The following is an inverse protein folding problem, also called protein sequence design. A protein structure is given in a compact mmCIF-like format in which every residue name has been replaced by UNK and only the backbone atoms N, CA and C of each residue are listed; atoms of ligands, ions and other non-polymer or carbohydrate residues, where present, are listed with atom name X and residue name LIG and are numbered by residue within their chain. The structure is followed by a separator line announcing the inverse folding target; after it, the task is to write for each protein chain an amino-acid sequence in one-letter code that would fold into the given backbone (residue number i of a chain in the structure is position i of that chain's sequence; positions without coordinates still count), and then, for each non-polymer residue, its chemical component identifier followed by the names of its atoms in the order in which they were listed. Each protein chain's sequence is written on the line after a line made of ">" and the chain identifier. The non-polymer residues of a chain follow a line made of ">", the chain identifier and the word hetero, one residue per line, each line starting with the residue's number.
data_IF_026059303688
#
_entry.id   IF_026059303688
#
_cell.length_a   1.000
_cell.length_b   1.000
_cell.length_c   1.000
_cell.angle_alpha   90.00
_cell.angle_beta   90.00
_cell.angle_gamma   90.00
#
_symmetry.space_group_name_H-M   'P 1'
#
loop_
_entity.id
_entity.type
_entity.pdbx_description
1 polymer ?
#
# COMPACT_ATOMS: atom_id res chain seq x y z
N UNK A 1 -9.32 20.45 -5.12
CA UNK A 1 -8.14 19.62 -5.50
C UNK A 1 -7.98 18.20 -5.69
N UNK A 2 -7.26 18.10 -6.21
CA UNK A 2 -6.95 16.61 -7.36
C UNK A 2 -5.89 15.50 -5.75
N UNK A 3 -6.68 14.16 -6.07
CA UNK A 3 -6.59 13.18 -5.53
C UNK A 3 -5.47 12.41 -6.26
N UNK A 4 -4.70 11.69 -5.88
CA UNK A 4 -3.68 10.73 -6.63
C UNK A 4 -4.54 9.93 -7.13
N UNK A 5 -4.73 9.43 -8.20
CA UNK A 5 -6.08 8.65 -8.47
C UNK A 5 -5.35 6.85 -8.20
N UNK A 6 -4.66 6.96 -8.07
CA UNK A 6 -3.33 5.38 -7.19
C UNK A 6 -3.83 5.08 -6.17
N UNK A 7 -3.35 6.12 -4.81
CA UNK A 7 -3.02 6.20 -3.93
C UNK A 7 -3.72 6.33 -3.05
N UNK A 8 -4.78 7.73 -3.68
CA UNK A 8 -5.76 8.39 -3.01
C UNK A 8 -4.87 9.53 -2.09
N UNK A 9 -3.72 9.54 -2.31
CA UNK A 9 -3.11 10.61 -1.50
C UNK A 9 -3.45 12.09 -2.13
N UNK A 10 -3.09 13.17 -1.37
CA UNK A 10 -2.82 14.30 -1.45
C UNK A 10 -1.85 14.76 -3.15
N UNK A 11 -2.22 15.72 -3.88
CA UNK A 11 -1.22 15.58 -5.27
C UNK A 11 -0.63 16.87 -4.97
N UNK A 12 -0.09 17.47 -3.86
CA UNK A 12 1.29 17.83 -3.48
C UNK A 12 1.49 18.41 -1.61
N UNK A 13 2.51 18.61 -1.26
CA UNK A 13 3.41 18.18 0.11
C UNK A 13 2.81 19.84 0.33
N UNK A 14 2.40 20.76 -0.22
CA UNK A 14 2.03 21.99 -0.10
C UNK A 14 1.28 22.12 1.37
N UNK A 15 0.25 21.76 0.84
CA UNK A 15 -0.92 21.97 1.96
C UNK A 15 -0.60 21.13 3.22
N UNK A 16 0.07 19.94 3.13
CA UNK A 16 0.41 18.71 4.07
C UNK A 16 1.11 20.05 5.29
N UNK A 17 2.36 20.99 4.81
CA UNK A 17 3.46 21.33 5.31
C UNK A 17 2.57 22.69 5.69
N UNK A 18 1.34 23.36 5.76
CA UNK A 18 0.91 24.27 5.70
C UNK A 18 0.50 24.07 6.83
N UNK A 19 -0.05 22.77 7.05
CA UNK A 19 -1.10 22.10 8.36
C UNK A 19 -0.11 21.46 9.10
N UNK A 20 1.30 20.96 9.31
CA UNK A 20 2.26 20.21 10.11
C UNK A 20 3.23 21.36 10.75
N UNK A 21 3.75 20.78 12.16
CA UNK A 21 4.78 21.45 12.38
C UNK A 21 5.83 21.54 11.82
N UNK A 22 6.92 22.50 12.00
CA UNK A 22 7.96 23.14 11.40
C UNK A 22 9.05 22.67 12.06
N UNK A 23 10.56 21.89 11.77
CA UNK A 23 11.54 21.57 12.44
C UNK A 23 12.86 22.57 12.10
N UNK A 24 13.35 22.79 12.84
CA UNK A 24 15.18 23.50 12.36
C UNK A 24 15.76 22.97 11.26
N UNK A 25 15.68 23.71 10.10
CA UNK A 25 16.02 23.60 8.47
C UNK A 25 15.08 23.36 7.64
N UNK A 26 13.29 23.17 7.92
CA UNK A 26 12.27 23.25 7.45
C UNK A 26 12.24 24.60 6.18
N UNK A 27 11.90 24.31 5.01
CA UNK A 27 11.31 25.46 4.61
C UNK A 27 9.57 26.95 5.42
N UNK A 28 10.52 27.44 6.16
CA UNK A 28 9.36 27.97 6.51
C UNK A 28 7.90 28.68 5.59
N UNK A 29 8.40 29.02 4.91
CA UNK A 29 7.32 29.34 3.91
C UNK A 29 6.18 28.41 3.58
N UNK A 30 6.63 27.00 3.68
CA UNK A 30 5.80 26.00 3.08
C UNK A 30 5.31 25.85 4.45
N UNK A 31 5.88 26.00 5.70
CA UNK A 31 5.10 25.36 6.63
C UNK A 31 4.13 26.63 7.34
N UNK A 32 3.53 26.19 8.55
CA UNK A 32 2.60 27.01 9.22
C UNK A 32 3.41 28.16 10.16
N UNK A 33 3.30 29.56 9.96
CA UNK A 33 3.86 30.50 10.99
C UNK A 33 3.29 29.91 12.51
N UNK A 34 3.45 29.20 13.37
CA UNK A 34 3.74 28.71 14.75
C UNK A 34 3.49 30.26 15.26
N UNK A 35 2.82 30.73 15.21
CA UNK A 35 2.69 32.10 16.14
C UNK A 35 1.75 31.52 17.26
N UNK A 36 1.87 30.27 18.05
CA UNK A 36 1.11 29.69 19.44
C UNK A 36 1.12 30.65 20.49
N UNK A 37 1.45 31.84 20.75
CA UNK A 37 1.50 32.90 21.67
C UNK A 37 0.98 32.48 22.84
N UNK A 38 0.32 31.21 22.82
CA UNK A 38 0.00 31.24 24.50
C UNK A 38 0.99 30.38 25.30
N UNK A 39 1.11 30.81 26.65
CA UNK A 39 2.01 30.63 27.92
C UNK A 39 1.02 30.72 29.15
N UNK A 40 1.13 28.85 29.54
CA UNK A 40 0.66 28.79 30.95
C UNK A 40 -0.82 28.52 30.77
N UNK A 41 -1.58 27.56 31.89
CA UNK A 41 -2.58 26.99 32.18
C UNK A 41 -3.69 27.20 31.28
N UNK A 42 -3.52 28.88 30.79
CA UNK A 42 -4.67 29.43 29.45
C UNK A 42 -4.62 28.46 28.12
N UNK A 43 -4.13 27.82 27.90
CA UNK A 43 -4.32 27.38 26.66
C UNK A 43 -5.30 25.59 26.46
N UNK A 44 -5.88 25.57 27.45
CA UNK A 44 -6.71 24.38 27.25
C UNK A 44 -7.93 24.68 26.41
N UNK A 45 -8.00 25.90 25.88
CA UNK A 45 -9.12 26.17 25.00
C UNK A 45 -9.00 27.03 23.73
N UNK A 46 -7.87 26.76 23.70
CA UNK A 46 -7.31 27.52 22.38
C UNK A 46 -6.70 26.23 21.36
N UNK A 47 -7.61 25.90 20.41
CA UNK A 47 -7.17 24.74 19.05
C UNK A 47 -5.82 25.77 18.63
N UNK A 48 -4.84 25.29 19.36
CA UNK A 48 -3.45 25.60 18.68
C UNK A 48 -3.48 24.51 17.56
N UNK A 49 -3.30 24.92 16.22
CA UNK A 49 -3.10 23.76 14.82
C UNK A 49 -2.23 23.39 14.76
N UNK A 50 -1.03 23.16 15.79
CA UNK A 50 0.16 22.08 16.16
C UNK A 50 -0.11 20.85 16.98
N UNK A 51 -1.55 20.95 17.48
CA UNK A 51 -2.52 19.91 17.50
C UNK A 51 -2.94 19.22 16.76
N UNK A 52 -3.23 19.63 15.45
CA UNK A 52 -3.67 18.72 14.20
C UNK A 52 -3.03 18.85 12.53
N UNK A 53 -1.57 18.89 13.21
CA UNK A 53 -0.49 18.66 11.74
C UNK A 53 -0.21 17.44 12.03
N UNK A 54 0.87 17.11 11.21
CA UNK A 54 1.99 16.12 10.94
C UNK A 54 3.21 16.50 12.21
N UNK A 55 3.80 15.57 12.69
CA UNK A 55 4.82 15.76 13.28
C UNK A 55 6.30 15.72 12.63
N UNK A 56 6.64 17.11 12.43
CA UNK A 56 8.13 16.96 11.92
C UNK A 56 9.07 16.26 11.72
N UNK A 57 9.50 16.16 13.29
CA UNK A 57 10.51 14.61 14.11
C UNK A 57 9.91 13.54 13.13
N UNK A 58 8.76 13.39 12.76
CA UNK A 58 8.36 12.12 12.41
C UNK A 58 8.62 11.78 11.37
N UNK A 59 8.06 13.61 9.90
CA UNK A 59 8.07 13.13 8.60
C UNK A 59 8.65 14.44 8.30
N UNK A 60 10.29 14.27 7.97
CA UNK A 60 10.60 15.35 7.04
C UNK A 60 10.96 16.17 6.27
N UNK A 61 10.81 17.06 5.40
CA UNK A 61 10.92 17.81 4.10
C UNK A 61 10.99 17.00 3.40
N UNK A 62 12.37 15.83 2.92
CA UNK A 62 12.36 14.91 2.19
C UNK A 62 11.41 13.99 2.19
N UNK A 63 11.12 13.55 2.68
CA UNK A 63 9.74 12.56 2.96
C UNK A 63 8.62 12.90 2.48
N UNK A 64 8.43 13.85 2.17
CA UNK A 64 7.03 14.14 1.07
C UNK A 64 6.97 14.74 -0.24
N UNK A 65 8.20 14.98 -0.37
CA UNK A 65 8.89 15.59 -2.12
C UNK A 65 8.44 14.67 -2.89
N UNK A 66 8.50 12.74 -2.50
CA UNK A 66 7.61 12.50 -3.76
C UNK A 66 6.62 12.91 -4.17
N UNK A 67 5.64 13.81 -3.59
CA UNK A 67 4.25 13.74 -3.95
C UNK A 67 4.06 15.05 -4.96
N UNK A 68 5.00 15.95 -4.37
CA UNK A 68 5.16 17.17 -5.61
C UNK A 68 5.33 16.43 -7.15
N UNK A 69 5.88 15.02 -7.52
CA UNK A 69 6.32 14.38 -8.32
C UNK A 69 4.82 13.96 -9.05
N UNK A 70 4.01 14.63 -9.95
CA UNK A 70 2.83 14.14 -10.20
C UNK A 70 2.42 13.98 -11.57
N UNK A 71 2.68 12.76 -12.61
CA UNK A 71 2.15 12.86 -14.05
C UNK A 71 0.26 12.87 -13.82
N UNK A 72 -0.13 13.20 -15.11
CA UNK A 72 -1.06 13.02 -15.97
C UNK A 72 -1.12 11.45 -16.79
N UNK A 73 -1.93 10.67 -16.70
CA UNK A 73 -2.65 9.80 -17.99
C UNK A 73 -4.01 10.89 -18.49
N UNK A 74 -3.18 11.12 -19.99
CA UNK A 74 -4.10 10.95 -20.59
C UNK A 74 -4.32 10.22 -22.41
N UNK A 75 -6.01 10.34 -22.19
CA UNK A 75 -5.96 9.67 -23.86
C UNK A 75 -5.50 10.55 -24.98
N UNK A 76 -4.72 9.20 -25.73
CA UNK A 76 -4.02 9.93 -27.33
C UNK A 76 -5.10 10.47 -27.80
N UNK A 77 -5.42 11.59 -27.96
CA UNK A 77 -6.53 11.98 -29.46
C UNK A 77 -5.70 11.82 -30.62
N UNK A 78 -6.14 11.28 -31.51
CA UNK A 78 -5.88 11.11 -32.72
C UNK A 78 -6.26 12.58 -33.50
N UNK A 79 -5.52 13.57 -33.21
CA UNK A 79 -5.72 15.04 -34.02
C UNK A 79 -4.73 14.90 -35.18
N UNK A 80 -5.31 14.85 -35.95
CA UNK A 80 -5.00 15.24 -37.60
C UNK A 80 -3.84 16.05 -37.80
N UNK A 81 -2.66 16.12 -36.80
CA UNK A 81 -2.05 17.56 -36.33
C UNK A 81 -0.48 16.45 -36.87
N UNK A 82 0.37 17.55 -37.43
CA UNK A 82 1.65 17.21 -37.76
C UNK A 82 2.51 17.87 -36.67
N UNK A 83 2.73 17.16 -36.17
CA UNK A 83 3.81 17.73 -34.77
C UNK A 83 4.53 16.38 -34.52
N UNK A 84 6.02 16.43 -34.54
CA UNK A 84 7.12 15.60 -34.61
C UNK A 84 7.55 14.75 -32.97
N UNK A 85 7.04 13.50 -33.14
CA UNK A 85 6.95 12.58 -32.22
C UNK A 85 8.49 12.99 -31.08
N UNK A 86 8.22 11.34 -30.42
CA UNK A 86 8.30 10.50 -29.38
C UNK A 86 7.37 9.20 -29.48
N UNK A 87 7.77 8.06 -30.07
CA UNK A 87 7.02 7.01 -30.46
C UNK A 87 5.95 6.55 -28.96
N UNK A 88 5.02 6.35 -28.77
CA UNK A 88 3.82 4.94 -28.36
C UNK A 88 2.78 4.77 -29.24
N UNK A 89 2.77 4.11 -29.67
CA UNK A 89 1.12 3.44 -31.17
C UNK A 89 0.44 2.88 -29.28
N UNK A 90 0.65 3.67 -28.53
CA UNK A 90 -0.84 3.20 -27.20
C UNK A 90 -2.24 4.18 -27.25
N UNK A 91 -3.05 4.27 -27.07
CA UNK A 91 -4.00 5.31 -27.13
C UNK A 91 -4.27 6.07 -25.74
N UNK A 92 -3.03 6.16 -25.45
CA UNK A 92 -2.65 6.69 -23.82
C UNK A 92 -1.38 7.13 -23.59
N UNK A 93 -1.28 8.59 -23.10
CA UNK A 93 0.33 8.94 -22.79
C UNK A 93 0.43 9.57 -21.67
N UNK A 94 1.76 10.30 -20.95
CA UNK A 94 1.94 10.52 -19.45
C UNK A 94 2.18 12.07 -19.74
N UNK A 95 1.85 13.10 -19.29
CA UNK A 95 2.16 14.08 -19.30
C UNK A 95 2.77 14.32 -18.46
N UNK A 96 3.32 15.95 -17.95
CA UNK A 96 3.59 16.64 -16.76
C UNK A 96 2.06 17.41 -16.83
N UNK A 97 1.97 17.97 -15.32
CA UNK A 97 0.41 18.47 -15.02
C UNK A 97 0.90 20.04 -14.46
N UNK A 98 1.48 20.13 -14.06
CA UNK A 98 2.32 22.12 -14.29
C UNK A 98 3.08 21.60 -12.21
N UNK A 99 3.30 22.92 -11.74
CA UNK A 99 3.96 22.95 -10.54
C UNK A 99 2.26 23.43 -9.54
N UNK A 100 2.34 23.26 -8.69
CA UNK A 100 1.75 23.31 -7.30
C UNK A 100 1.97 25.03 -6.93
N UNK A 101 0.94 25.97 -6.93
CA UNK A 101 0.83 27.27 -6.32
C UNK A 101 -0.05 27.43 -5.46
N UNK A 102 -0.01 28.30 -4.53
CA UNK A 102 -0.17 28.34 -2.79
C UNK A 102 -2.19 29.15 -3.29
N UNK A 103 -1.85 30.08 -4.52
CA UNK A 103 -3.52 30.95 -4.79
C UNK A 103 -3.56 30.07 -5.82
N UNK A 104 -3.21 30.11 -6.85
CA UNK A 104 -3.88 29.75 -8.34
C UNK A 104 -3.77 27.85 -7.83
N UNK A 105 -3.70 27.26 -7.20
CA UNK A 105 -3.80 25.66 -7.32
C UNK A 105 -2.39 24.90 -8.34
N UNK A 106 -3.10 24.18 -8.90
CA UNK A 106 -2.13 23.71 -10.04
C UNK A 106 -1.97 24.62 -10.91
N UNK A 107 -0.50 24.93 -11.08
CA UNK A 107 -0.51 25.70 -12.05
C UNK A 107 -0.17 25.46 -13.36
N UNK A 108 -0.51 25.27 -14.52
CA UNK A 108 -0.06 24.57 -15.83
C UNK A 108 1.00 24.77 -16.23
N UNK A 109 2.21 24.20 -16.73
CA UNK A 109 2.96 25.00 -17.44
C UNK A 109 2.57 24.88 -19.42
N UNK A 110 3.63 26.14 -19.71
CA UNK A 110 3.46 26.83 -20.55
C UNK A 110 3.05 25.94 -21.85
N UNK A 111 3.55 24.52 -22.02
CA UNK A 111 3.74 23.48 -22.72
C UNK A 111 2.90 22.69 -23.13
N UNK A 112 2.08 22.69 -21.83
CA UNK A 112 0.89 21.85 -21.89
C UNK A 112 -0.42 22.41 -21.65
N UNK A 113 -1.10 22.52 -22.69
CA UNK A 113 -2.25 22.86 -22.96
C UNK A 113 -3.33 23.25 -22.33
N UNK A 114 -3.91 23.75 -21.54
CA UNK A 114 -5.37 23.80 -20.76
C UNK A 114 -5.85 22.76 -20.15
N UNK A 115 -5.02 21.76 -20.32
CA UNK A 115 -5.59 20.20 -19.48
C UNK A 115 -6.17 20.10 -17.87
N UNK A 116 -7.28 20.52 -17.66
CA UNK A 116 -7.90 20.38 -16.62
C UNK A 116 -7.66 18.71 -15.83
N UNK A 117 -7.13 18.46 -14.73
CA UNK A 117 -7.12 17.41 -14.06
C UNK A 117 -8.48 16.78 -14.21
N UNK A 118 -8.61 15.36 -13.86
CA UNK A 118 -10.17 14.70 -13.77
C UNK A 118 -11.35 14.84 -14.68
N UNK A 119 -11.23 16.10 -15.57
CA UNK A 119 -11.67 16.41 -16.83
C UNK A 119 -10.67 15.37 -18.29
N UNK A 120 -9.74 15.66 -18.01
CA UNK A 120 -8.45 15.51 -19.56
C UNK A 120 -7.98 14.38 -19.02
N UNK A 121 -7.66 14.26 -17.56
CA UNK A 121 -7.15 13.22 -17.57
C UNK A 121 -6.93 13.01 -16.32
N UNK A 122 -6.05 11.84 -15.76
CA UNK A 122 -6.13 11.30 -14.48
C UNK A 122 -4.89 11.72 -13.75
N UNK A 123 -4.62 12.23 -12.61
CA UNK A 123 -3.64 12.23 -11.98
C UNK A 123 -3.19 11.06 -11.25
N UNK A 124 -1.88 10.90 -11.27
CA UNK A 124 -0.79 10.21 -10.48
C UNK A 124 0.27 10.66 -9.77
N UNK A 125 0.65 10.22 -8.47
CA UNK A 125 2.05 9.93 -8.40
C UNK A 125 3.20 9.79 -9.21
N UNK A 126 4.04 10.15 -9.73
CA UNK A 126 5.09 9.21 -10.67
C UNK A 126 5.64 7.95 -9.91
N UNK A 127 5.80 7.80 -8.79
CA UNK A 127 6.33 6.89 -7.66
C UNK A 127 4.76 5.99 -7.53
N UNK A 128 3.69 5.95 -7.42
CA UNK A 128 2.76 5.14 -7.42
C UNK A 128 2.44 4.62 -8.68
N UNK A 129 3.02 5.56 -9.83
CA UNK A 129 2.66 4.42 -11.20
C UNK A 129 3.76 3.70 -11.61
N UNK A 130 5.09 4.05 -10.85
CA UNK A 130 6.52 3.14 -11.54
C UNK A 130 6.00 2.08 -10.38
N UNK A 131 5.51 1.71 -9.15
CA UNK A 131 4.99 0.87 -8.30
C UNK A 131 4.25 0.19 -8.91
N UNK A 132 2.86 0.70 -9.86
CA UNK A 132 1.92 -0.55 -10.39
C UNK A 132 2.62 -1.05 -11.56
N UNK A 133 3.29 -0.59 -12.26
CA UNK A 133 4.29 -1.66 -13.59
C UNK A 133 5.16 -2.43 -12.54
N UNK A 134 5.49 -2.12 -11.77
CA UNK A 134 6.50 -2.78 -11.08
C UNK A 134 5.75 -4.19 -10.16
N UNK A 135 4.36 -3.91 -9.71
CA UNK A 135 3.94 -5.07 -8.97
C UNK A 135 2.94 -6.11 -9.81
N UNK A 136 3.15 -5.56 -11.50
CA UNK A 136 2.30 -6.09 -12.92
C UNK A 136 3.63 -7.09 -12.91
N UNK A 137 4.57 -6.75 -13.01
CA UNK A 137 5.82 -7.28 -13.64
C UNK A 137 6.31 -8.95 -12.57
N UNK A 138 5.83 -7.89 -11.31
CA UNK A 138 5.77 -9.04 -10.18
C UNK A 138 4.88 -10.20 -9.85
N UNK A 139 3.72 -10.32 -10.81
CA UNK A 139 2.30 -10.66 -10.75
C UNK A 139 3.12 -11.96 -11.71
N UNK A 140 2.98 -13.64 -10.61
CA UNK A 140 3.04 -14.31 -11.64
C UNK A 140 1.81 -14.55 -12.69
N UNK A 141 0.64 -14.47 -12.46
CA UNK A 141 -0.27 -14.36 -13.37
C UNK A 141 -0.24 -14.17 -14.89
N UNK A 142 -0.75 -15.24 -15.97
CA UNK A 142 0.10 -15.11 -17.31
C UNK A 142 -0.98 -14.19 -18.04
N UNK A 143 -1.08 -12.70 -17.40
CA UNK A 143 -1.42 -12.01 -18.17
C UNK A 143 -1.28 -10.80 -18.87
N UNK A 144 -2.11 -9.70 -19.87
CA UNK A 144 -1.90 -9.01 -20.80
C UNK A 144 -1.09 -7.92 -20.10
N UNK A 145 -0.12 -7.77 -21.09
CA UNK A 145 0.78 -6.74 -20.46
C UNK A 145 0.18 -5.23 -19.92
N UNK A 146 0.38 -4.63 -18.90
CA UNK A 146 -0.45 -3.56 -18.54
C UNK A 146 0.05 -2.44 -19.85
N UNK A 147 -1.07 -1.70 -20.23
CA UNK A 147 -0.40 -0.08 -21.23
C UNK A 147 -1.17 0.70 -20.01
N UNK A 148 -0.77 1.64 -20.92
CA UNK A 148 -1.77 2.97 -20.37
C UNK A 148 -2.84 3.33 -20.78
N UNK A 149 -3.25 2.69 -22.35
CA UNK A 149 -4.52 2.96 -22.72
C UNK A 149 -5.55 1.79 -21.86
N UNK A 150 -5.34 0.47 -21.49
CA UNK A 150 -6.19 -0.52 -20.65
C UNK A 150 -6.10 0.39 -19.51
N UNK A 151 -5.08 1.06 -18.20
CA UNK A 151 -5.43 1.88 -17.30
C UNK A 151 -6.18 2.93 -17.52
N UNK A 152 -6.09 3.98 -18.68
CA UNK A 152 -6.69 5.38 -18.90
C UNK A 152 -8.63 4.67 -18.75
N UNK A 153 -8.94 3.92 -19.23
CA UNK A 153 -10.29 3.28 -19.96
C UNK A 153 -10.93 2.53 -18.43
N UNK A 154 -10.13 1.99 -17.74
CA UNK A 154 -10.22 1.65 -16.29
C UNK A 154 -10.65 2.68 -15.24
N UNK A 155 -9.30 3.41 -15.49
CA UNK A 155 -10.40 4.77 -14.29
C UNK A 155 -10.91 5.05 -14.88
N UNK A 156 -11.30 5.60 -16.04
CA UNK A 156 -12.59 6.34 -16.86
C UNK A 156 -14.08 5.38 -15.84
N UNK A 157 -14.22 4.13 -16.01
CA UNK A 157 -15.60 3.68 -15.69
C UNK A 157 -15.54 3.92 -14.31
N UNK A 158 -14.47 4.22 -13.37
CA UNK A 158 -14.61 4.10 -11.89
C UNK A 158 -14.83 5.27 -11.86
N UNK A 159 -14.28 6.42 -12.65
CA UNK A 159 -14.39 7.76 -12.28
C UNK A 159 -15.57 8.10 -11.45
N UNK A 160 -15.63 9.25 -10.70
CA UNK A 160 -17.05 9.26 -10.00
C UNK A 160 -17.26 10.46 -10.80
N UNK A 161 -18.44 11.55 -10.94
CA UNK A 161 -18.72 12.33 -11.63
C UNK A 161 -18.23 13.68 -10.78
N UNK A 162 -18.29 13.59 -9.22
CA UNK A 162 -17.38 15.62 -8.67
C UNK A 162 -15.64 14.73 -8.32
N UNK A 163 -15.18 15.71 -8.86
CA UNK A 163 -13.80 15.62 -9.59
C UNK A 163 -13.25 16.54 -8.02
N UNK A 164 -13.88 16.48 -6.93
CA UNK A 164 -13.49 16.52 -5.60
C UNK A 164 -12.50 15.32 -5.08
N UNK A 165 -13.55 14.44 -5.00
CA UNK A 165 -12.59 13.04 -4.70
C UNK A 165 -11.72 12.38 -5.90
N UNK A 166 -11.07 11.00 -5.09
CA UNK A 166 -10.64 9.77 -5.75
C UNK A 166 -11.57 9.30 -6.30
N UNK A 167 -10.83 8.51 -7.14
CA UNK A 167 -11.44 7.66 -8.45
C UNK A 167 -12.50 6.55 -7.11
N UNK A 168 -13.36 6.36 -7.45
CA UNK A 168 -14.07 5.22 -6.41
C UNK A 168 -13.97 3.86 -7.45
N UNK A 169 -12.86 3.00 -6.91
CA UNK A 169 -12.61 1.64 -7.37
C UNK A 169 -14.06 0.61 -7.02
N UNK A 170 -14.46 0.98 -6.40
CA UNK A 170 -15.42 0.26 -5.70
C UNK A 170 -14.70 -1.29 -5.12
N UNK A 171 -13.62 -1.01 -4.60
CA UNK A 171 -12.96 -2.58 -3.72
C UNK A 171 -12.29 -1.80 -2.39
N UNK A 172 -12.40 -2.17 -1.52
CA UNK A 172 -12.29 -2.38 0.06
C UNK A 172 -10.89 -1.97 0.27
N UNK A 173 -9.97 -2.92 -0.50
CA UNK A 173 -8.78 -2.69 -0.42
C UNK A 173 -8.07 -1.49 -1.12
N UNK A 174 -8.12 -0.40 -1.72
CA UNK A 174 -7.94 0.42 -2.44
C UNK A 174 -8.22 2.13 -1.20
N UNK A 175 -7.16 2.54 -1.32
CA UNK A 175 -7.10 3.31 -0.21
C UNK A 175 -6.86 2.72 0.50
N UNK A 176 -6.52 1.88 1.40
CA UNK A 176 -6.33 1.62 2.74
C UNK A 176 -5.61 2.11 3.98
N UNK A 177 -6.24 1.91 5.20
CA UNK A 177 -5.64 2.37 6.16
C UNK A 177 -6.12 3.92 6.61
N UNK A 178 -7.45 4.11 6.08
CA UNK A 178 -8.27 5.12 5.75
C UNK A 178 -8.16 6.42 5.24
N UNK A 179 -7.65 6.56 3.99
CA UNK A 179 -6.98 7.70 2.83
C UNK A 179 -8.62 8.49 3.42
N UNK A 180 -9.80 7.70 3.05
CA UNK A 180 -11.00 8.41 2.65
C UNK A 180 -11.33 9.63 3.89
N UNK A 181 -11.28 9.19 5.28
CA UNK A 181 -11.02 9.86 6.39
C UNK A 181 -10.01 11.34 6.20
N UNK A 182 -9.42 11.48 5.55
CA UNK A 182 -8.48 12.49 5.15
C UNK A 182 -8.62 13.47 3.79
N UNK A 183 -9.19 13.02 3.05
CA UNK A 183 -9.90 13.26 1.51
C UNK A 183 -11.29 14.27 2.37
N UNK A 184 -10.72 15.60 2.69
CA UNK A 184 -11.86 16.55 3.20
C UNK A 184 -12.41 16.94 1.69
N UNK A 185 -13.32 18.04 1.69
CA UNK A 185 -14.37 18.68 0.05
C UNK A 185 -13.11 19.63 -0.10
N UNK A 186 -12.10 20.42 -0.05
CA UNK A 186 -11.45 21.34 -0.40
C UNK A 186 -10.00 21.20 0.05
N UNK A 187 -9.97 20.32 0.85
CA UNK A 187 -8.18 19.96 0.93
C UNK A 187 -7.67 18.55 1.90
N UNK A 188 -6.61 17.92 1.75
CA UNK A 188 -6.62 16.97 2.47
C UNK A 188 -6.27 17.16 4.27
N UNK A 189 -6.91 16.60 4.68
CA UNK A 189 -6.70 16.76 6.37
C UNK A 189 -5.69 16.21 7.00
N UNK A 190 -4.38 16.63 6.91
CA UNK A 190 -3.76 15.88 7.64
C UNK A 190 -3.48 15.62 9.32
N UNK A 191 -3.38 14.57 10.07
CA UNK A 191 -3.14 14.39 11.36
C UNK A 191 -2.31 13.53 12.41
N UNK A 192 -2.24 14.22 13.09
CA UNK A 192 -1.12 13.76 14.13
C UNK A 192 -1.28 11.82 14.27
N UNK A 193 0.08 11.38 14.06
CA UNK A 193 0.30 10.02 13.85
C UNK A 193 -0.38 9.10 12.53
N UNK A 194 -0.58 9.76 11.83
CA UNK A 194 -0.71 9.29 10.31
C UNK A 194 0.38 9.68 9.22
N UNK A 195 1.69 10.49 9.80
CA UNK A 195 2.57 10.46 9.18
C UNK A 195 2.97 9.11 8.08
N UNK A 196 3.03 8.27 8.63
CA UNK A 196 2.90 6.67 7.30
C UNK A 196 2.28 6.87 5.98
N UNK A 197 1.06 7.81 6.31
CA UNK A 197 0.23 7.94 5.12
C UNK A 197 1.04 9.02 3.71
N UNK A 198 1.44 9.86 3.84
CA UNK A 198 2.13 10.52 3.27
C UNK A 198 3.85 10.18 3.11
N UNK A 199 4.56 9.54 3.77
CA UNK A 199 6.11 9.56 3.82
C UNK A 199 6.32 8.47 2.37
N UNK A 200 7.62 8.79 2.45
CA UNK A 200 8.29 8.54 1.04
C UNK A 200 8.08 6.89 0.52
N UNK A 201 7.07 6.14 0.23
CA UNK A 201 7.01 4.89 -0.05
C UNK A 201 8.16 4.21 -0.44
N UNK A 202 9.51 4.71 -1.13
CA UNK A 202 10.62 4.92 -1.16
C UNK A 202 11.88 5.38 -0.73
N UNK A 203 11.54 6.07 0.00
CA UNK A 203 12.29 6.53 1.38
C UNK A 203 13.08 5.36 2.16
N UNK A 204 14.29 5.55 2.91
CA UNK A 204 14.98 4.25 3.34
C UNK A 204 14.54 3.80 4.38
N UNK A 205 13.75 1.90 4.14
CA UNK A 205 13.35 1.17 4.94
C UNK A 205 14.83 0.54 5.64
N UNK A 206 14.74 0.90 6.98
CA UNK A 206 16.33 0.27 7.82
C UNK A 206 15.67 -1.72 7.75
N UNK A 207 15.93 -2.48 6.63
CA UNK A 207 15.49 -3.77 6.96
C UNK A 207 16.32 -4.48 7.81
N UNK A 208 17.82 -3.73 8.19
CA UNK A 208 18.32 -4.73 9.32
C UNK A 208 18.26 -4.93 10.25
N UNK A 209 17.57 -4.07 10.94
CA UNK A 209 17.13 -4.26 12.36
C UNK A 209 16.16 -5.40 12.61
N UNK A 210 15.38 -5.97 11.55
CA UNK A 210 14.49 -6.74 11.39
C UNK A 210 15.15 -8.41 10.51
N UNK A 211 15.64 -7.77 9.88
CA UNK A 211 16.84 -9.21 9.80
C UNK A 211 17.73 -9.84 10.62
N UNK A 212 17.98 -8.83 11.57
CA UNK A 212 19.70 -9.10 12.52
C UNK A 212 18.29 -9.72 13.79
N UNK A 213 17.31 -9.54 14.19
CA UNK A 213 16.46 -10.43 14.85
C UNK A 213 15.82 -12.16 14.00
N UNK A 214 15.80 -12.07 12.88
CA UNK A 214 15.55 -13.30 12.20
C UNK A 214 17.12 -13.92 12.44
N UNK A 215 17.99 -13.37 12.41
CA UNK A 215 19.34 -13.96 11.75
C UNK A 215 20.04 -14.39 14.01
N UNK A 216 19.25 -13.63 14.77
CA UNK A 216 19.78 -14.11 15.71
C UNK A 216 19.66 -15.54 16.15
N UNK A 217 20.78 -16.07 17.10
CA UNK A 217 20.71 -17.74 16.94
C UNK A 217 19.76 -18.67 18.10
N UNK A 218 19.15 -17.74 18.60
CA UNK A 218 17.85 -18.05 19.82
C UNK A 218 16.78 -17.91 18.63
N UNK A 219 16.32 -16.69 17.91
CA UNK A 219 15.50 -16.97 16.67
C UNK A 219 15.55 -17.98 15.80
N UNK A 220 16.94 -18.62 15.75
CA UNK A 220 17.02 -19.74 14.06
C UNK A 220 16.49 -20.74 15.00
N UNK A 221 17.26 -21.16 16.47
CA UNK A 221 16.47 -22.30 16.56
C UNK A 221 15.19 -22.56 16.95
N UNK A 222 14.46 -21.67 16.95
CA UNK A 222 12.64 -21.72 16.84
C UNK A 222 12.51 -21.97 15.93
N UNK A 223 11.67 -23.13 16.03
CA UNK A 223 10.88 -23.99 15.24
C UNK A 223 9.60 -23.23 14.73
N UNK A 224 9.52 -22.81 13.25
CA UNK A 224 8.23 -22.50 12.67
C UNK A 224 7.02 -22.81 13.13
N UNK A 225 6.36 -21.62 14.04
CA UNK A 225 4.84 -22.06 14.09
C UNK A 225 4.01 -21.67 13.54
N UNK A 226 2.89 -22.69 13.73
CA UNK A 226 1.55 -22.83 12.76
C UNK A 226 1.15 -21.22 12.22
N UNK A 227 0.82 -21.37 10.86
CA UNK A 227 0.72 -20.36 9.84
C UNK A 227 -0.59 -20.26 10.15
N UNK A 228 -1.41 -19.55 10.33
CA UNK A 228 -2.72 -19.36 10.92
C UNK A 228 -3.02 -18.72 12.27
N UNK A 229 -4.44 -18.55 12.30
CA UNK A 229 -4.80 -18.00 13.54
C UNK A 229 -4.71 -19.17 14.79
N UNK A 230 -4.30 -18.84 15.72
CA UNK A 230 -4.28 -19.59 16.95
C UNK A 230 -5.00 -19.94 18.11
N UNK A 231 -5.98 -19.50 17.54
CA UNK A 231 -7.07 -19.62 18.24
C UNK A 231 -8.35 -20.01 16.74
N UNK A 232 -8.38 -21.25 16.42
CA UNK A 232 -9.56 -22.21 16.24
C UNK A 232 -10.29 -22.33 17.20
N UNK A 233 -11.48 -21.72 17.85
CA UNK A 233 -12.00 -21.89 19.25
C UNK A 233 -11.81 -23.47 18.96
N UNK A 234 -11.44 -24.00 20.19
CA UNK A 234 -11.83 -25.55 20.50
C UNK A 234 -13.58 -25.18 20.74
N UNK A 235 -13.78 -25.79 19.29
CA UNK A 235 -15.35 -25.85 19.72
C UNK A 235 -15.57 -27.02 20.43
N UNK A 236 -15.31 -27.02 22.12
CA UNK A 236 -15.89 -27.92 22.96
C UNK A 236 -16.57 -29.08 22.65
N UNK A 237 -16.38 -30.23 22.34
CA UNK A 237 -17.09 -31.62 21.88
C UNK A 237 -18.71 -31.10 23.09
N UNK A 238 -19.72 -30.46 22.75
CA UNK A 238 -20.70 -30.56 23.66
C UNK A 238 -21.17 -31.97 23.53
N UNK A 239 -20.81 -32.87 24.62
CA UNK A 239 -21.95 -34.20 24.35
C UNK A 239 -22.59 -33.89 24.82
N UNK A 240 -23.80 -33.56 23.95
CA UNK A 240 -25.47 -33.66 24.23
C UNK A 240 -26.04 -33.09 23.23
N UNK A 241 -26.22 -33.91 22.74
CA UNK A 241 -27.20 -34.00 21.15
C UNK A 241 -27.43 -34.95 20.09
N UNK A 242 -28.01 -36.16 20.11
CA UNK A 242 -28.09 -36.74 18.92
C UNK A 242 -29.07 -35.67 17.75
N UNK A 243 -27.85 -35.48 16.78
CA UNK A 243 -28.73 -34.95 15.55
C UNK A 243 -27.82 -35.39 14.37
N UNK A 244 -28.01 -36.02 13.25
CA UNK A 244 -27.54 -36.63 11.92
C UNK A 244 -26.87 -34.88 11.28
N UNK A 245 -25.88 -34.64 11.70
CA UNK A 245 -24.97 -33.49 10.82
C UNK A 245 -23.96 -34.63 10.78
N UNK A 246 -23.55 -35.40 9.46
CA UNK A 246 -22.30 -36.20 8.87
C UNK A 246 -21.39 -34.83 9.48
N UNK A 247 -20.28 -35.01 10.38
CA UNK A 247 -18.98 -34.01 10.42
C UNK A 247 -18.65 -34.81 8.96
N UNK A 248 -18.21 -34.02 8.03
CA UNK A 248 -17.63 -34.42 6.76
C UNK A 248 -16.07 -34.39 7.08
N UNK A 249 -15.77 -35.74 7.51
CA UNK A 249 -14.27 -35.73 7.82
C UNK A 249 -13.32 -34.85 6.50
N UNK A 250 -12.84 -33.87 7.49
CA UNK A 250 -12.01 -32.86 6.86
C UNK A 250 -11.16 -33.72 5.87
N UNK A 251 -11.28 -33.50 4.22
CA UNK A 251 -10.40 -34.37 3.58
C UNK A 251 -8.92 -34.22 2.91
N UNK A 252 -8.56 -33.28 3.47
CA UNK A 252 -6.93 -33.48 3.57
C UNK A 252 -6.28 -33.85 4.79
N UNK A 253 -7.23 -34.33 5.81
CA UNK A 253 -6.64 -35.08 6.92
C UNK A 253 -6.53 -36.44 6.34
N UNK A 254 -6.90 -36.85 5.33
CA UNK A 254 -6.87 -38.28 4.76
C UNK A 254 -6.01 -38.05 3.79
N UNK A 255 -5.35 -37.36 3.49
CA UNK A 255 -3.88 -37.24 2.62
C UNK A 255 -3.10 -37.78 3.74
N UNK A 256 -2.18 -38.42 3.00
CA UNK A 256 -0.72 -38.85 3.59
C UNK A 256 0.11 -37.06 3.73
N UNK A 257 0.87 -37.37 4.93
CA UNK A 257 1.37 -35.88 5.17
C UNK A 257 1.92 -34.82 4.26
N UNK A 258 2.82 -36.04 3.45
CA UNK A 258 4.07 -35.45 2.58
C UNK A 258 2.96 -34.93 1.45
N UNK A 259 2.23 -36.00 1.32
CA UNK A 259 1.07 -35.37 0.19
C UNK A 259 0.43 -33.84 0.30
N UNK A 260 0.15 -33.76 1.63
CA UNK A 260 -0.60 -32.29 2.49
C UNK A 260 0.83 -30.99 2.33
N UNK A 261 2.06 -31.59 2.50
CA UNK A 261 3.39 -30.24 2.34
C UNK A 261 3.43 -30.50 0.70
N UNK A 262 3.60 -31.12 0.16
CA UNK A 262 3.27 -31.08 -1.34
C UNK A 262 2.18 -29.45 -1.96
N UNK A 263 1.20 -30.02 -1.84
CA UNK A 263 -0.16 -29.21 -2.02
C UNK A 263 0.21 -27.81 -1.57
N UNK A 264 0.80 -27.49 -0.20
CA UNK A 264 1.51 -26.19 -0.06
C UNK A 264 2.04 -25.90 -0.15
N UNK A 265 3.37 -26.53 -0.73
CA UNK A 265 4.23 -26.05 -1.52
C UNK A 265 3.81 -25.51 -3.02
N UNK A 266 3.24 -25.88 -3.73
CA UNK A 266 3.11 -25.76 -5.08
C UNK A 266 1.47 -24.27 -5.33
N UNK A 267 1.28 -23.95 -4.05
CA UNK A 267 0.39 -23.14 -3.49
C UNK A 267 0.88 -21.46 -3.72
N UNK A 268 -0.13 -20.44 -3.92
CA UNK A 268 0.46 -19.37 -3.90
C UNK A 268 0.15 -18.97 -2.19
N UNK A 269 1.71 -18.07 -1.34
CA UNK A 269 1.15 -17.50 -0.46
C UNK A 269 -0.26 -17.25 0.45
N UNK A 270 -1.06 -16.65 -0.58
CA UNK A 270 -2.75 -16.21 -0.08
C UNK A 270 -2.96 -17.47 -0.07
N UNK A 271 -3.11 -18.70 -0.94
CA UNK A 271 -4.07 -19.79 -0.78
C UNK A 271 -3.78 -20.73 0.10
N UNK A 272 -2.10 -20.57 0.68
CA UNK A 272 -1.82 -21.17 2.09
C UNK A 272 -2.58 -20.92 3.04
N UNK A 273 -2.82 -19.34 2.83
CA UNK A 273 -3.34 -18.98 4.08
C UNK A 273 -4.47 -19.22 4.01
N UNK A 274 -5.52 -19.29 3.39
CA UNK A 274 -6.70 -19.12 3.20
C UNK A 274 -7.17 -20.77 3.21
N UNK A 275 -5.97 -21.72 2.92
CA UNK A 275 -6.62 -23.56 2.93
C UNK A 275 -6.21 -23.45 4.49
N UNK A 276 -4.74 -22.73 5.09
CA UNK A 276 -4.55 -23.00 6.94
C UNK A 276 -5.65 -22.33 7.58
N UNK A 277 -7.02 -21.28 6.98
CA UNK A 277 -7.69 -21.10 7.72
C UNK A 277 -9.10 -22.12 7.91
N UNK A 278 -9.34 -22.47 6.40
CA UNK A 278 -9.91 -23.75 6.13
C UNK A 278 -9.89 -25.48 6.68
N UNK A 279 -8.86 -25.13 6.94
CA UNK A 279 -8.40 -26.88 7.25
C UNK A 279 -7.34 -26.76 8.25
N UNK A 280 -7.34 -27.80 9.66
CA UNK A 280 -6.55 -28.10 10.36
C UNK A 280 -5.43 -29.18 10.29
N UNK A 281 -5.82 -29.66 9.30
CA UNK A 281 -4.47 -30.58 8.81
C UNK A 281 -3.18 -29.56 7.91
N UNK A 282 -3.94 -28.76 6.89
CA UNK A 282 -2.83 -27.85 6.11
C UNK A 282 -2.60 -27.01 7.28
N UNK A 283 -3.26 -26.25 8.41
CA UNK A 283 -2.81 -25.54 9.35
C UNK A 283 -1.40 -25.91 10.31
N UNK A 284 -1.72 -27.82 10.52
CA UNK A 284 -0.82 -28.46 11.13
C UNK A 284 0.56 -28.63 10.57
N UNK A 285 0.39 -28.93 9.21
CA UNK A 285 1.19 -29.44 7.96
C UNK A 285 2.05 -27.81 8.26
N UNK A 286 2.13 -26.79 8.44
CA UNK A 286 2.48 -25.67 8.11
C UNK A 286 4.16 -25.92 9.11
N UNK A 287 3.41 -26.15 10.15
CA UNK A 287 4.94 -26.56 11.34
C UNK A 287 6.17 -26.73 11.00
N UNK A 288 6.09 -27.68 9.60
CA UNK A 288 7.16 -28.53 9.14
C UNK A 288 7.35 -28.00 8.10
N UNK A 289 7.15 -26.76 7.42
CA UNK A 289 7.85 -26.56 6.34
C UNK A 289 9.26 -26.11 6.63
N UNK A 290 10.06 -26.36 5.67
CA UNK A 290 11.58 -25.80 5.68
C UNK A 290 11.84 -24.61 5.93
N UNK A 291 12.72 -24.07 5.98
CA UNK A 291 13.28 -22.95 5.93
C UNK A 291 13.26 -22.30 4.52
N UNK A 292 13.32 -23.32 3.60
CA UNK A 292 13.70 -22.97 2.26
C UNK A 292 12.53 -22.55 1.34
N UNK A 293 11.22 -22.94 2.27
CA UNK A 293 9.67 -22.36 1.96
C UNK A 293 9.58 -21.11 1.69
N UNK A 294 10.16 -20.72 3.20
CA UNK A 294 9.69 -19.53 3.72
C UNK A 294 10.45 -18.21 3.13
N UNK A 295 11.82 -18.49 2.76
CA UNK A 295 12.94 -18.43 1.75
C UNK A 295 11.83 -17.99 0.36
N UNK A 296 11.83 -18.67 -0.28
CA UNK A 296 11.01 -18.67 -1.51
C UNK A 296 9.79 -17.58 -1.84
N UNK A 297 8.87 -17.37 -0.50
CA UNK A 297 7.64 -16.30 -0.43
C UNK A 297 8.46 -15.09 -0.68
N UNK A 298 9.73 -15.06 -0.44
CA UNK A 298 9.88 -13.55 0.03
C UNK A 298 9.80 -12.66 -1.10
N UNK A 299 8.98 -11.59 -1.76
CA UNK A 299 8.65 -10.84 -2.73
C UNK A 299 7.75 -11.60 -3.23
N UNK A 300 6.65 -12.59 -2.70
CA UNK A 300 5.82 -13.21 -3.60
C UNK A 300 4.67 -13.47 -3.12
N UNK A 301 3.39 -13.18 -3.60
CA UNK A 301 1.99 -13.39 -3.64
C UNK A 301 1.55 -12.73 -2.41
N UNK A 302 1.19 -12.74 -1.31
CA UNK A 302 0.99 -12.21 0.06
C UNK A 302 2.14 -10.79 0.33
N UNK A 303 3.55 -11.51 -0.06
CA UNK A 303 4.77 -10.56 0.16
C UNK A 303 5.44 -9.99 -1.15
N UNK A 304 4.26 -10.01 -1.86
CA UNK A 304 4.81 -9.12 -3.19
C UNK A 304 5.13 -7.71 -2.75
N UNK A 305 4.72 -6.97 -2.12
CA UNK A 305 6.15 -5.88 -1.75
C UNK A 305 6.83 -5.95 -1.07
N UNK A 306 7.41 -7.30 -0.59
CA UNK A 306 8.86 -7.59 -0.41
C UNK A 306 9.75 -7.49 -2.05
N UNK A 307 9.10 -7.65 -3.28
CA UNK A 307 10.54 -7.77 -4.32
C UNK A 307 10.91 -7.02 -4.35
N UNK A 308 10.78 -5.77 -4.55
CA UNK A 308 12.17 -5.00 -4.69
C UNK A 308 13.59 -4.97 -3.39
N UNK A 309 12.95 -5.16 -2.44
CA UNK A 309 14.07 -5.77 -1.52
C UNK A 309 14.16 -7.07 -0.93
N UNK A 310 14.01 -8.03 -2.19
CA UNK A 310 14.57 -9.11 -2.33
C UNK A 310 16.13 -9.56 -2.08
N UNK A 311 16.70 -8.92 -2.18
CA UNK A 311 18.33 -8.85 -2.46
C UNK A 311 18.67 -8.68 -0.84
N UNK A 312 18.27 -7.64 -0.11
CA UNK A 312 18.51 -7.33 0.82
C UNK A 312 18.00 -8.15 1.80
N UNK A 313 16.74 -9.34 1.66
CA UNK A 313 16.23 -9.73 2.76
C UNK A 313 17.04 -11.32 2.73
N UNK A 314 17.76 -11.23 1.90
CA UNK A 314 18.49 -12.96 1.22
C UNK A 314 20.41 -12.76 2.32
N UNK A 315 20.13 -12.65 3.70
CA UNK A 315 21.35 -12.75 3.45
C UNK A 315 22.59 -14.17 3.37
N UNK A 316 23.53 -14.45 2.14
CA UNK A 316 24.34 -15.85 2.35
C UNK A 316 24.82 -16.38 2.96
N UNK A 317 25.75 -15.85 4.56
CA UNK A 317 26.18 -16.10 5.39
C UNK A 317 25.72 -16.36 6.49
N UNK A 318 24.94 -16.44 6.77
CA UNK A 318 24.23 -16.36 8.17
C UNK A 318 22.63 -17.09 8.02
N UNK A 319 22.36 -18.07 8.88
CA UNK A 319 21.24 -18.27 9.31
C UNK A 319 20.32 -17.50 9.26
N UNK A 320 19.19 -17.65 8.76
CA UNK A 320 18.01 -16.71 8.94
C UNK A 320 16.94 -17.33 9.20
N UNK A 321 15.95 -16.97 10.70
CA UNK A 321 15.20 -17.71 10.32
C UNK A 321 13.58 -16.61 9.23
N UNK A 322 13.28 -17.08 8.15
CA UNK A 322 12.64 -16.73 6.94
C UNK A 322 11.11 -16.41 7.53
N UNK A 323 10.78 -17.64 8.52
CA UNK A 323 9.47 -17.09 8.86
C UNK A 323 8.73 -16.25 9.80
N UNK A 324 9.93 -16.15 10.47
CA UNK A 324 10.16 -15.26 11.47
C UNK A 324 10.23 -14.10 11.36
N UNK A 325 11.68 -13.29 10.03
CA UNK A 325 11.53 -12.80 9.00
C UNK A 325 10.01 -11.97 8.55
N UNK A 326 9.45 -13.12 7.92
CA UNK A 326 8.45 -12.44 7.20
C UNK A 326 7.10 -12.47 8.25
N UNK A 327 6.54 -12.62 9.15
CA UNK A 327 6.11 -12.46 10.46
C UNK A 327 5.94 -11.51 10.74
N UNK A 328 7.56 -10.93 11.23
CA UNK A 328 7.88 -9.10 11.96
C UNK A 328 7.93 -8.47 10.67
N UNK A 329 8.60 -8.50 9.37
CA UNK A 329 7.76 -7.78 8.25
C UNK A 329 6.40 -6.94 8.70
N UNK A 330 5.57 -8.26 7.97
CA UNK A 330 4.68 -8.08 8.03
C UNK A 330 3.78 -7.35 9.59
N UNK A 331 4.54 -7.45 10.42
CA UNK A 331 4.07 -6.81 11.92
C UNK A 331 4.01 -5.44 11.76
N UNK A 332 5.41 -4.90 11.25
CA UNK A 332 6.05 -3.48 10.58
C UNK A 332 5.40 -2.97 9.96
N UNK A 333 4.73 -3.32 8.58
CA UNK A 333 4.37 -3.13 7.63
C UNK A 333 2.72 -2.74 7.67
N UNK A 334 2.34 -3.54 8.55
CA UNK A 334 0.83 -3.24 8.59
C UNK A 334 0.09 -1.78 8.44
N UNK A 335 -0.51 -1.30 7.78
CA UNK A 335 -1.61 -0.02 8.09
C UNK A 335 -2.40 -0.40 9.66
N UNK A 336 -2.24 0.79 10.27
CA UNK A 336 -3.00 0.85 11.51
C UNK A 336 -4.57 0.98 10.46
N UNK A 337 -5.29 -0.23 11.57
CA UNK A 337 -7.34 0.38 11.46
C UNK A 337 -7.71 1.14 12.14
N UNK A 338 -8.54 1.75 11.50
CA UNK A 338 -9.25 3.00 11.75
C UNK A 338 -9.48 3.24 12.74
N UNK A 339 -9.31 4.51 13.47
CA UNK A 339 -10.02 4.86 14.88
C UNK A 339 -9.92 4.93 16.20
N UNK A 340 -9.06 3.45 16.27
CA UNK A 340 -8.18 3.37 17.82
C UNK A 340 -6.98 3.95 17.36
N UNK A 341 -6.98 5.10 18.67
CA UNK A 341 -5.84 6.05 18.26
C UNK A 341 -4.83 4.98 18.85
N UNK A 342 -3.51 5.34 17.66
CA UNK A 342 -2.35 4.16 18.20
C UNK A 342 -1.64 4.26 19.44
N UNK A 343 -1.68 3.49 19.70
CA UNK A 343 -1.26 3.06 21.26
C UNK A 343 -1.24 3.89 22.62
N UNK A 344 -1.89 4.13 22.77
CA UNK A 344 -2.12 5.26 24.27
C UNK A 344 -1.35 4.34 25.36
N UNK A 345 0.22 4.37 25.22
CA UNK A 345 1.37 3.75 25.52
C UNK A 345 2.30 4.08 25.59
N UNK A 346 3.33 4.77 26.23
CA UNK A 346 4.24 5.74 26.42
C UNK A 346 5.35 4.88 25.72
N UNK A 347 5.18 3.82 25.19
CA UNK A 347 6.62 2.86 24.97
C UNK A 347 6.60 2.08 23.92
N UNK A 348 5.68 2.51 22.86
CA UNK A 348 5.62 2.63 21.35
C UNK A 348 6.25 3.60 20.62
N UNK A 349 7.38 4.19 20.66
CA UNK A 349 7.94 5.20 19.94
C UNK A 349 7.16 4.66 18.64
N UNK A 350 6.57 6.39 17.86
CA UNK A 350 6.75 6.29 16.86
C UNK A 350 7.60 6.31 15.74
N UNK A 351 7.52 4.87 15.34
CA UNK A 351 9.28 4.48 14.97
C UNK A 351 9.40 4.50 13.45
N UNK A 352 9.51 6.04 13.28
CA UNK A 352 9.19 6.61 11.73
C UNK A 352 10.37 5.93 10.80
N UNK A 353 11.04 5.06 11.22
CA UNK A 353 11.29 3.57 10.26
C UNK A 353 11.03 2.99 9.36
N UNK A 354 10.02 2.72 9.90
CA UNK A 354 8.64 1.89 9.27
C UNK A 354 7.92 2.94 8.50
N UNK A 355 7.84 4.01 8.36
CA UNK A 355 6.47 4.65 8.35
C UNK A 355 6.58 4.59 6.24
N UNK A 356 7.86 4.91 5.82
CA UNK A 356 7.92 4.23 4.35
C UNK A 356 7.48 2.56 3.99
N UNK A 357 7.94 1.82 4.41
CA UNK A 357 7.49 0.56 4.56
C UNK A 357 6.49 0.16 4.29
N UNK A 358 5.63 1.18 5.51
CA UNK A 358 3.74 1.08 5.69
C UNK A 358 3.13 1.41 4.71
N UNK A 359 3.81 2.45 4.62
CA UNK A 359 3.11 3.26 2.83
C UNK A 359 3.14 2.45 1.92
N UNK A 360 4.57 2.18 1.62
CA UNK A 360 4.92 0.97 0.81
C UNK A 360 4.00 -0.16 0.51
N UNK A 361 3.96 -0.49 1.29
CA UNK A 361 2.75 -1.89 1.25
C UNK A 361 1.37 -1.45 1.06
N UNK A 362 0.81 0.12 1.75
CA UNK A 362 -0.45 0.23 1.07
C UNK A 362 -0.40 0.50 0.09
N UNK A 363 0.17 1.31 -0.88
CA UNK A 363 0.80 1.83 -2.05
C UNK A 363 0.81 0.55 -2.93
N UNK A 364 1.58 -0.69 -2.51
CA UNK A 364 1.40 -1.57 -3.48
C UNK A 364 0.35 -2.32 -3.45
N UNK A 365 -0.65 -2.53 -2.30
CA UNK A 365 -2.22 -2.97 -2.01
C UNK A 365 -3.10 -2.78 -3.11
N UNK A 366 -3.12 -1.31 -3.45
CA UNK A 366 -3.38 -0.38 -4.41
C UNK A 366 -3.31 -1.07 -5.57
N UNK A 367 -1.85 -1.29 -6.17
CA UNK A 367 -1.74 -1.61 -7.26
C UNK A 367 -2.18 -2.71 -7.35
N UNK A 368 -1.99 -3.85 -6.59
CA UNK A 368 -2.66 -5.18 -6.94
C UNK A 368 -4.04 -5.21 -7.40
N UNK A 369 -4.95 -3.91 -6.52
CA UNK A 369 -6.32 -4.04 -6.88
C UNK A 369 -6.86 -3.30 -8.12
N UNK A 370 -5.91 -2.60 -8.60
CA UNK A 370 -6.27 -1.82 -9.63
C UNK A 370 -5.97 -2.77 -10.92
N UNK A 371 -4.79 -3.64 -10.62
CA UNK A 371 -4.23 -4.81 -11.76
C UNK A 371 -5.54 -5.73 -11.56
N UNK A 372 -6.02 -5.73 -10.47
CA UNK A 372 -7.22 -6.76 -10.68
C UNK A 372 -8.74 -6.21 -11.25
N UNK A 373 -9.01 -5.23 -11.59
CA UNK A 373 -9.25 -4.18 -11.89
C UNK A 373 -9.82 -4.37 -13.96
N UNK A 374 -8.17 -3.46 -14.10
CA UNK A 374 -7.80 -3.66 -15.89
C UNK A 374 -7.85 -5.08 -16.24
N UNK A 375 -7.25 -6.04 -15.51
CA UNK A 375 -7.27 -7.64 -16.13
C UNK A 375 -8.89 -8.23 -16.14
N UNK A 376 -10.20 -7.58 -15.41
CA UNK A 376 -11.82 -7.81 -15.22
C UNK A 376 -12.14 -7.05 -16.39
N UNK A 377 -11.89 -5.89 -16.83
CA UNK A 377 -12.43 -5.43 -17.86
C UNK A 377 -11.47 -6.28 -19.30
N UNK A 378 -9.74 -6.06 -19.09
CA UNK A 378 -9.39 -6.78 -20.73
C UNK A 378 -9.82 -8.46 -21.11
N UNK A 379 -10.64 -9.05 -20.01
CA UNK A 379 -11.11 -10.06 -20.28
C UNK A 379 -12.45 -9.99 -20.65
N UNK A 380 -13.63 -8.85 -20.05
CA UNK A 380 -14.98 -8.81 -20.82
C UNK A 380 -14.72 -8.40 -21.95
N UNK A 381 -14.14 -7.27 -22.26
CA UNK A 381 -13.08 -6.92 -23.91
C UNK A 381 -13.21 -8.35 -24.80
N UNK A 382 -12.49 -8.81 -24.55
CA UNK A 382 -12.36 -10.26 -25.51
C UNK A 382 -13.56 -10.93 -25.38
N UNK A 383 -14.12 -11.39 -24.16
CA UNK A 383 -15.65 -12.00 -24.36
C UNK A 383 -16.33 -11.57 -25.51
N UNK A 384 -16.23 -10.25 -25.43
CA UNK A 384 -17.19 -9.33 -26.12
C UNK A 384 -16.65 -9.38 -27.64
N UNK A 385 -15.69 -9.08 -27.85
CA UNK A 385 -15.20 -9.58 -29.39
C UNK A 385 -15.10 -11.01 -29.76
N UNK A 386 -15.32 -12.29 -29.20
CA UNK A 386 -15.11 -13.76 -29.91
C UNK A 386 -16.65 -13.90 -29.70
#
# INVERSE_FOLDING_TARGET
>A
MHYCCICGGPVSSLDLRKASLANDGDDLNRCYKDECDCIGDECEEVDCPGQFGYNSQVLLEEDVAWLDKVVMICPSMNNNGTGSSTGSQSGAYLTAIGDYDEYDSLVHFPDTSTKCPNRDGFVAHDCCLRTLFLAESNSSKKQSQLTLESLFFTMKRFAVPSPEKAIDWKDSRLYGGGVHGFQGSDKWEALYGYEWLVSDPEGYTNIARVLNYAAHPKIVALRSPIWGPLKLKEVKESTTAKEDTIIQEEGFKKLPFEVQLMIIELLSSKDVHNLSLASRAICNATRYLPNSFWKTRLGQGRFGYLAPFRGDLTWPSVPVNYFRLLCRLENVSRPWPHGDQGPLGENEQICPYWNSLKNWRRIWGCCEAILDKVNAYDNAIMKAAA
#
